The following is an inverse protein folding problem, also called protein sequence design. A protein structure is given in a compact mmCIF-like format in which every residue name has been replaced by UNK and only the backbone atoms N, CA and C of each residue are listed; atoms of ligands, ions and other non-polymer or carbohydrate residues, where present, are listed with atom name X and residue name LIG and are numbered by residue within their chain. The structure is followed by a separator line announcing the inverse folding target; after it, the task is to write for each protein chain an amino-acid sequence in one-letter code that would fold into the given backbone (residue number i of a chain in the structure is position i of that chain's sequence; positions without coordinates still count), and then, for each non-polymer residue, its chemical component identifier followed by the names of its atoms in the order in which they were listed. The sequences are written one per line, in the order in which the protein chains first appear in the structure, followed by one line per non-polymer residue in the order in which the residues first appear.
data_IF_527567414362
#
_entry.id   IF_527567414362
#
_cell.length_a   1.000
_cell.length_b   1.000
_cell.length_c   1.000
_cell.angle_alpha   90.00
_cell.angle_beta   90.00
_cell.angle_gamma   90.00
#
_symmetry.space_group_name_H-M   'P 1'
#
loop_
_entity.id
_entity.type
_entity.pdbx_description
1 polymer ?
#
# COMPACT_ATOMS: atom_id res chain seq x y z
N UNK A 1 19.90 64.85 53.16
CA UNK A 1 18.30 64.35 52.28
C UNK A 1 19.36 63.85 50.97
N UNK A 2 20.22 63.55 50.46
CA UNK A 2 20.63 62.64 49.25
C UNK A 2 20.98 61.46 49.52
N UNK A 3 21.25 60.68 50.67
CA UNK A 3 21.10 59.34 50.84
C UNK A 3 19.94 59.19 50.98
N UNK A 4 18.77 59.37 51.25
CA UNK A 4 17.49 58.96 51.34
C UNK A 4 16.79 58.41 49.56
N UNK A 5 17.38 59.67 49.02
CA UNK A 5 16.67 59.58 47.76
C UNK A 5 17.48 58.76 46.88
N UNK A 6 19.01 58.04 47.52
CA UNK A 6 19.87 56.88 46.50
C UNK A 6 18.85 55.57 46.98
N UNK A 7 18.56 54.98 48.08
CA UNK A 7 18.04 54.17 48.40
C UNK A 7 16.70 53.64 47.90
N UNK A 8 15.63 54.67 47.48
CA UNK A 8 14.49 54.67 47.18
C UNK A 8 14.19 54.39 45.53
N UNK A 9 15.53 54.95 45.17
CA UNK A 9 16.40 55.10 43.45
C UNK A 9 16.72 53.46 43.53
N UNK A 10 17.29 53.06 44.10
CA UNK A 10 17.89 51.95 44.15
C UNK A 10 16.77 50.62 44.05
N UNK A 11 16.01 51.10 45.45
CA UNK A 11 15.02 49.68 45.27
C UNK A 11 13.59 49.71 44.54
N UNK A 12 13.63 50.84 44.06
CA UNK A 12 12.66 50.97 42.82
C UNK A 12 13.19 49.83 41.55
N UNK A 13 14.28 50.36 41.27
CA UNK A 13 15.43 49.66 40.17
C UNK A 13 14.97 48.38 40.68
N UNK A 14 15.44 47.88 41.70
CA UNK A 14 15.15 46.41 41.67
C UNK A 14 14.40 45.14 41.95
N UNK A 15 13.05 46.31 42.57
CA UNK A 15 11.90 45.38 41.98
C UNK A 15 10.79 45.72 40.58
N UNK A 16 11.59 46.79 39.06
CA UNK A 16 11.24 46.56 38.50
C UNK A 16 12.19 45.49 37.61
N UNK A 17 13.13 44.96 38.20
CA UNK A 17 13.83 43.94 37.26
C UNK A 17 12.80 42.45 37.89
N UNK A 18 12.70 42.74 39.31
CA UNK A 18 11.84 41.19 39.42
C UNK A 18 10.42 41.17 39.14
N UNK A 19 9.72 41.99 38.38
CA UNK A 19 8.53 41.99 37.49
C UNK A 19 9.02 41.24 35.55
N UNK A 20 10.19 41.51 35.45
CA UNK A 20 10.62 41.64 34.04
C UNK A 20 10.40 39.84 33.51
N UNK A 21 11.04 39.02 34.85
CA UNK A 21 11.32 37.59 34.48
C UNK A 21 10.14 36.92 34.69
N UNK A 22 9.06 36.84 34.78
CA UNK A 22 7.88 36.41 34.96
C UNK A 22 7.50 36.48 33.58
N UNK A 23 7.20 36.61 32.82
CA UNK A 23 7.03 37.32 30.92
C UNK A 23 6.92 35.89 30.13
N UNK A 24 7.75 34.91 30.52
CA UNK A 24 8.56 33.91 29.45
C UNK A 24 7.12 32.63 29.30
N UNK A 25 6.48 32.83 30.48
CA UNK A 25 5.68 31.31 30.83
C UNK A 25 4.06 31.33 29.92
N UNK A 26 3.80 32.50 29.57
CA UNK A 26 2.47 32.72 29.32
C UNK A 26 2.02 32.64 27.62
N UNK A 27 3.34 32.00 26.96
CA UNK A 27 3.35 31.56 25.78
C UNK A 27 3.65 30.11 25.18
N UNK A 28 3.22 29.11 26.45
CA UNK A 28 3.32 27.93 26.09
C UNK A 28 1.45 27.92 26.02
N UNK A 29 0.47 28.45 24.79
CA UNK A 29 -0.46 27.67 24.27
C UNK A 29 -0.09 26.34 23.59
N UNK A 30 -0.38 25.48 24.15
CA UNK A 30 -1.22 24.00 23.24
C UNK A 30 -1.07 24.27 22.47
N UNK A 31 -0.68 25.09 21.24
CA UNK A 31 -0.91 24.74 19.83
C UNK A 31 -0.68 23.18 19.76
N UNK A 32 -1.74 23.19 18.96
CA UNK A 32 -2.78 21.51 18.72
C UNK A 32 -1.28 21.21 17.79
N UNK A 33 -0.74 19.72 17.95
CA UNK A 33 0.25 19.54 17.58
C UNK A 33 -0.36 19.76 15.38
N UNK A 34 1.15 20.00 14.78
CA UNK A 34 1.00 20.42 13.11
C UNK A 34 0.23 19.08 12.48
N UNK A 35 -0.47 19.12 12.20
CA UNK A 35 -0.67 17.47 11.60
C UNK A 35 0.07 17.25 10.56
N UNK A 36 0.41 15.68 11.03
CA UNK A 36 1.27 15.01 9.77
C UNK A 36 1.29 15.24 8.21
N UNK A 37 2.32 15.08 7.39
CA UNK A 37 2.00 14.99 5.90
C UNK A 37 1.64 13.47 5.58
N UNK A 38 0.26 13.32 5.48
CA UNK A 38 -0.77 11.78 5.78
C UNK A 38 -0.79 11.44 4.09
N UNK A 39 -1.29 10.26 3.99
CA UNK A 39 -1.52 9.84 2.57
C UNK A 39 -2.32 8.33 3.12
N UNK A 40 -3.82 8.67 2.98
CA UNK A 40 -4.33 7.59 3.34
C UNK A 40 -5.09 7.07 1.99
N UNK A 41 -4.81 5.52 1.84
CA UNK A 41 -5.27 4.93 0.50
C UNK A 41 -5.91 3.65 0.40
N UNK A 42 -7.64 4.08 0.40
CA UNK A 42 -8.37 3.03 0.72
C UNK A 42 -8.20 1.80 -0.50
N UNK A 43 -8.75 0.79 -0.55
CA UNK A 43 -8.86 -0.04 -1.69
C UNK A 43 -10.38 -0.50 -2.07
N UNK A 44 -10.20 -0.77 -3.27
CA UNK A 44 -12.09 -1.30 -3.41
C UNK A 44 -11.41 -2.29 -5.07
N UNK A 45 -12.16 -3.34 -4.82
CA UNK A 45 -12.52 -4.40 -5.46
C UNK A 45 -14.13 -4.53 -6.24
N UNK A 46 -14.64 -3.66 -7.11
CA UNK A 46 -16.17 -4.05 -7.36
C UNK A 46 -16.50 -4.16 -9.05
N UNK A 47 -15.38 -4.40 -10.05
CA UNK A 47 -14.95 -5.04 -10.49
C UNK A 47 -15.09 -6.58 -11.51
N UNK A 48 -16.25 -6.74 -10.66
CA UNK A 48 -16.74 -8.42 -10.97
C UNK A 48 -18.33 -8.25 -11.26
N UNK A 49 -19.06 -9.39 -11.44
CA UNK A 49 -20.00 -9.89 -11.69
C UNK A 49 -21.34 -9.74 -10.83
N UNK A 50 -20.98 -9.51 -9.52
CA UNK A 50 -21.59 -9.75 -8.77
C UNK A 50 -22.04 -7.82 -7.95
N UNK A 51 -21.32 -7.06 -8.54
CA UNK A 51 -21.67 -6.18 -7.59
C UNK A 51 -21.39 -5.71 -6.54
N UNK A 52 -20.92 -4.51 -5.75
CA UNK A 52 -20.59 -4.44 -4.56
C UNK A 52 -19.17 -4.19 -4.67
N UNK A 53 -18.25 -3.88 -3.44
CA UNK A 53 -16.79 -3.81 -3.28
C UNK A 53 -16.34 -4.96 -2.07
N UNK A 54 -15.77 -6.24 -2.62
CA UNK A 54 -15.46 -7.35 -1.92
C UNK A 54 -14.17 -7.40 -1.65
N UNK A 55 -13.20 -6.05 -1.77
CA UNK A 55 -11.79 -6.43 -1.37
C UNK A 55 -11.93 -7.17 0.12
N UNK A 56 -12.35 -6.74 1.14
CA UNK A 56 -11.87 -7.55 2.30
C UNK A 56 -12.80 -9.03 2.42
N UNK A 57 -13.16 -9.14 1.02
CA UNK A 57 -13.47 -10.77 1.41
C UNK A 57 -12.38 -11.54 0.53
N UNK A 58 -11.70 -10.75 -0.42
CA UNK A 58 -10.55 -11.44 -0.87
C UNK A 58 -9.12 -11.22 -1.08
N UNK A 59 -8.92 -10.30 -0.51
CA UNK A 59 -7.52 -9.86 -0.88
C UNK A 59 -6.28 -10.35 0.64
N UNK A 60 -5.85 -11.48 0.66
CA UNK A 60 -5.19 -11.24 1.73
C UNK A 60 -3.68 -11.05 2.07
N UNK A 61 -3.12 -10.10 0.70
CA UNK A 61 -1.82 -9.70 1.07
C UNK A 61 -1.95 -8.81 -0.07
N UNK A 62 -1.12 -7.38 0.28
CA UNK A 62 -1.64 -5.77 -0.63
C UNK A 62 0.01 -5.05 0.12
N UNK A 63 0.45 -5.28 -1.44
CA UNK A 63 1.62 -4.19 -1.94
C UNK A 63 1.78 -3.48 -2.81
N UNK A 64 2.12 -1.89 -2.20
CA UNK A 64 1.89 -0.64 -2.37
C UNK A 64 3.08 0.09 -2.82
N UNK A 65 3.37 0.33 -4.57
CA UNK A 65 4.62 0.88 -4.97
C UNK A 65 4.62 2.16 -5.07
N UNK A 66 5.04 2.86 -4.22
CA UNK A 66 4.75 4.31 -4.76
C UNK A 66 6.67 4.78 -5.25
N UNK A 67 6.25 5.52 -6.37
CA UNK A 67 6.66 6.27 -7.07
C UNK A 67 7.06 7.97 -7.17
N UNK A 68 7.93 8.59 -7.29
CA UNK A 68 7.69 9.75 -7.50
C UNK A 68 7.24 10.66 -8.75
N UNK A 69 7.44 11.72 -8.95
CA UNK A 69 6.96 12.86 -10.13
C UNK A 69 7.49 11.98 -11.40
N UNK A 70 8.91 11.85 -11.18
CA UNK A 70 9.73 10.86 -12.66
C UNK A 70 9.37 9.52 -12.46
N UNK A 71 8.67 9.30 -12.21
CA UNK A 71 8.28 7.61 -12.06
C UNK A 71 9.40 6.77 -11.38
N UNK A 72 10.30 7.23 -10.40
CA UNK A 72 11.22 6.57 -9.74
C UNK A 72 10.80 5.57 -8.71
N UNK A 73 11.23 4.56 -8.26
CA UNK A 73 10.68 4.15 -7.28
C UNK A 73 11.06 4.59 -5.89
N UNK A 74 10.61 4.61 -4.96
CA UNK A 74 10.63 5.70 -3.40
C UNK A 74 10.73 4.22 -2.69
N UNK A 75 9.64 3.84 -2.16
CA UNK A 75 9.42 2.75 -1.26
C UNK A 75 7.91 1.65 -1.81
N UNK A 76 8.49 0.33 -0.77
CA UNK A 76 7.06 -0.27 -0.90
C UNK A 76 6.56 -0.72 0.51
N UNK A 77 5.18 -0.47 0.22
CA UNK A 77 4.45 -0.58 1.73
C UNK A 77 3.50 -2.02 1.44
N UNK A 78 3.61 -2.88 2.26
CA UNK A 78 3.08 -4.05 2.48
C UNK A 78 2.00 -4.26 3.63
N UNK A 79 1.01 -4.94 3.54
CA UNK A 79 -0.12 -5.49 4.73
C UNK A 79 -0.13 -6.84 4.32
N UNK A 80 0.54 -7.43 4.97
CA UNK A 80 -0.12 -9.33 4.97
C UNK A 80 -1.05 -9.81 6.04
N UNK A 81 -1.68 -9.19 7.17
CA UNK A 81 -2.45 -9.61 7.99
C UNK A 81 -3.80 -9.54 7.48
N UNK A 82 -4.01 -10.79 7.21
CA UNK A 82 -5.75 -11.21 6.22
C UNK A 82 -6.91 -10.30 7.60
N UNK A 83 -6.69 -10.41 8.64
CA UNK A 83 -7.35 -10.08 9.53
C UNK A 83 -7.88 -8.77 9.57
N UNK A 84 -6.27 -7.87 9.03
CA UNK A 84 -6.40 -6.34 9.17
C UNK A 84 -7.22 -5.60 7.92
N UNK A 85 -6.63 -6.64 6.99
CA UNK A 85 -7.31 -6.36 5.62
C UNK A 85 -8.91 -7.45 5.28
N UNK A 86 -9.21 -7.92 5.92
CA UNK A 86 -10.47 -7.87 5.84
C UNK A 86 -11.51 -7.17 6.48
N UNK A 87 -11.11 -6.48 7.26
CA UNK A 87 -11.62 -5.21 8.29
C UNK A 87 -12.44 -4.09 7.10
N UNK A 88 -13.53 -3.87 6.84
CA UNK A 88 -14.43 -3.02 6.24
C UNK A 88 -13.89 -1.69 6.53
N UNK A 89 -13.41 -1.18 4.80
CA UNK A 89 -13.16 0.27 5.16
C UNK A 89 -11.02 0.52 5.24
N UNK A 90 -11.12 -0.34 5.30
CA UNK A 90 -9.16 -0.81 5.59
C UNK A 90 -8.62 0.60 4.57
N UNK A 91 -7.96 1.11 5.78
CA UNK A 91 -6.90 2.22 4.69
C UNK A 91 -5.75 2.09 4.77
N UNK A 92 -4.73 2.56 4.09
CA UNK A 92 -3.02 1.98 4.81
C UNK A 92 -3.01 3.44 4.68
N UNK A 93 -2.16 3.66 5.97
CA UNK A 93 -1.38 4.79 6.37
C UNK A 93 -0.02 5.12 5.68
N UNK A 94 0.08 6.35 5.18
CA UNK A 94 1.57 6.61 4.83
C UNK A 94 1.83 7.90 5.33
N UNK A 95 2.69 8.14 6.92
CA UNK A 95 3.17 9.19 7.23
C UNK A 95 4.11 10.17 6.97
N UNK A 96 4.73 10.67 6.80
CA UNK A 96 6.26 11.65 6.77
C UNK A 96 6.08 11.94 5.07
N UNK A 97 5.31 11.64 4.34
CA UNK A 97 5.80 11.88 3.11
C UNK A 97 5.89 13.45 2.69
N UNK A 98 7.07 13.94 1.50
CA UNK A 98 7.18 15.12 1.56
C UNK A 98 5.81 15.32 0.80
N UNK A 99 5.65 17.14 0.77
CA UNK A 99 4.60 17.27 0.10
C UNK A 99 5.22 17.48 -2.13
N UNK A 100 4.53 16.13 -2.36
CA UNK A 100 4.77 16.25 -3.54
C UNK A 100 3.58 15.47 -4.75
N UNK A 101 4.05 15.00 -6.08
CA UNK A 101 2.98 14.30 -6.35
C UNK A 101 3.59 13.12 -6.72
N UNK A 102 2.40 11.98 -6.27
CA UNK A 102 3.43 10.25 -6.65
C UNK A 102 1.98 10.10 -7.32
N UNK A 103 3.21 8.97 -7.68
CA UNK A 103 2.29 7.52 -8.44
C UNK A 103 2.16 6.25 -7.22
N UNK A 104 1.13 5.50 -7.55
CA UNK A 104 0.82 4.52 -6.50
C UNK A 104 0.58 3.06 -7.55
N UNK A 105 1.26 2.20 -7.39
CA UNK A 105 0.93 0.99 -8.27
C UNK A 105 0.90 -0.53 -6.91
N UNK A 106 -0.04 -0.77 -7.02
CA UNK A 106 -0.89 -1.58 -6.15
C UNK A 106 -0.82 -2.89 -6.55
N UNK A 107 -0.15 -4.09 -6.36
CA UNK A 107 -0.48 -5.61 -6.49
C UNK A 107 -0.56 -5.76 -4.59
N UNK A 108 -2.05 -7.02 -5.61
CA UNK A 108 -2.60 -7.53 -4.33
C UNK A 108 -2.44 -8.87 -4.42
N UNK A 109 -2.57 -9.85 -3.73
CA UNK A 109 -3.00 -11.34 -3.61
C UNK A 109 -3.67 -12.12 -2.13
N UNK A 110 -4.76 -13.01 -2.79
CA UNK A 110 -5.18 -13.59 -1.68
C UNK A 110 -4.38 -14.22 -0.49
N UNK A 111 -2.91 -14.84 -0.79
CA UNK A 111 -1.77 -15.76 0.39
C UNK A 111 -0.61 -14.56 -0.20
N UNK A 112 0.02 -14.10 1.42
CA UNK A 112 1.20 -13.42 1.30
C UNK A 112 2.57 -14.18 0.24
N UNK A 113 3.73 -13.41 -0.02
CA UNK A 113 4.30 -13.58 -1.34
C UNK A 113 5.46 -14.60 -0.37
N UNK A 114 5.34 -14.51 0.73
CA UNK A 114 6.21 -15.76 1.70
C UNK A 114 5.22 -17.09 2.05
N UNK A 115 4.05 -17.00 1.84
CA UNK A 115 3.04 -18.49 2.27
C UNK A 115 2.85 -18.98 0.71
N UNK A 116 2.51 -18.23 -0.94
CA UNK A 116 2.60 -18.05 -2.32
C UNK A 116 4.15 -19.33 -2.35
N UNK A 117 5.27 -18.64 -1.92
CA UNK A 117 6.63 -19.37 -2.34
C UNK A 117 6.82 -20.23 -1.42
N UNK A 118 6.24 -20.89 -0.18
CA UNK A 118 6.15 -21.46 0.46
C UNK A 118 5.80 -23.03 -0.47
N UNK A 119 4.55 -22.48 -1.09
CA UNK A 119 3.36 -23.72 -1.77
C UNK A 119 4.34 -24.12 -2.81
N UNK A 120 3.61 -25.92 -3.00
CA UNK A 120 4.57 -26.12 -4.39
C UNK A 120 3.34 -25.83 -5.87
N UNK A 121 3.80 -25.56 -6.95
CA UNK A 121 3.03 -25.36 -8.02
C UNK A 121 3.28 -23.79 -8.39
N UNK A 122 2.21 -23.37 -9.43
CA UNK A 122 2.45 -22.23 -10.43
C UNK A 122 1.85 -20.94 -9.18
N UNK A 123 3.03 -20.10 -9.18
CA UNK A 123 3.31 -18.92 -8.01
C UNK A 123 3.61 -17.78 -9.34
N UNK A 124 3.55 -16.50 -8.67
CA UNK A 124 4.06 -14.93 -9.13
C UNK A 124 4.88 -14.80 -8.47
N UNK A 125 5.89 -14.31 -9.25
CA UNK A 125 7.57 -13.63 -9.00
C UNK A 125 7.52 -12.08 -8.70
N UNK A 126 7.20 -11.46 -7.99
CA UNK A 126 7.79 -9.92 -7.41
C UNK A 126 8.87 -9.59 -7.58
N UNK A 127 8.80 -8.82 -8.54
CA UNK A 127 9.88 -7.71 -8.75
C UNK A 127 11.05 -7.58 -7.25
N UNK A 128 12.06 -7.38 -7.22
CA UNK A 128 13.01 -6.39 -6.39
C UNK A 128 13.24 -5.29 -7.06
N UNK A 129 12.31 -3.90 -6.48
CA UNK A 129 13.09 -2.92 -7.08
C UNK A 129 14.00 -2.11 -5.63
N UNK A 130 15.12 -1.01 -5.68
CA UNK A 130 15.41 -0.44 -5.50
C UNK A 130 15.19 1.16 -5.58
N UNK A 131 15.65 2.18 -5.04
CA UNK A 131 15.22 3.30 -4.39
C UNK A 131 15.65 4.07 -6.01
N UNK A 132 15.07 4.65 -6.63
CA UNK A 132 15.78 5.10 -8.01
C UNK A 132 15.04 4.55 -9.11
N UNK A 133 14.93 2.88 -9.01
CA UNK A 133 14.29 2.01 -10.24
C UNK A 133 13.11 2.94 -11.10
N UNK A 134 12.95 2.49 -12.54
CA UNK A 134 11.87 3.20 -13.17
C UNK A 134 10.85 2.36 -12.89
N UNK A 135 9.77 2.65 -12.75
CA UNK A 135 8.92 1.75 -13.03
C UNK A 135 8.21 0.82 -13.89
N UNK A 136 8.91 0.93 -14.98
CA UNK A 136 9.04 -0.03 -16.19
C UNK A 136 9.81 -1.28 -15.31
N UNK A 137 10.60 -1.20 -14.46
CA UNK A 137 11.11 -2.72 -13.97
C UNK A 137 9.82 -3.28 -13.01
N UNK A 138 9.04 -2.41 -12.52
CA UNK A 138 7.97 -3.42 -11.77
C UNK A 138 7.21 -4.35 -13.08
N UNK A 139 7.43 -5.34 -12.81
CA UNK A 139 7.17 -6.80 -13.56
C UNK A 139 6.94 -7.65 -12.56
N UNK A 140 5.13 -7.75 -12.37
CA UNK A 140 4.81 -9.07 -12.21
C UNK A 140 5.24 -10.75 -13.08
N UNK A 141 5.76 -11.48 -12.45
CA UNK A 141 5.81 -12.77 -13.54
C UNK A 141 5.59 -13.92 -13.02
N UNK A 142 5.34 -14.62 -14.19
CA UNK A 142 5.08 -16.14 -13.40
C UNK A 142 6.25 -16.82 -13.57
N UNK A 143 6.37 -17.90 -11.99
CA UNK A 143 7.72 -19.25 -11.93
C UNK A 143 7.32 -19.70 -13.08
N UNK A 144 8.64 -20.42 -13.40
CA UNK A 144 9.25 -20.77 -15.03
C UNK A 144 9.73 -21.40 -15.05
N UNK A 145 9.88 -23.16 -15.37
CA UNK A 145 10.62 -23.71 -15.50
C UNK A 145 11.08 -24.20 -17.17
N UNK A 146 12.43 -24.28 -16.78
CA UNK A 146 13.39 -24.96 -18.61
C UNK A 146 12.63 -26.41 -18.43
N UNK A 147 12.52 -26.76 -19.15
CA UNK A 147 12.42 -28.22 -19.90
C UNK A 147 14.02 -28.61 -20.39
N UNK A 148 14.67 -29.36 -19.64
CA UNK A 148 15.94 -29.90 -20.22
C UNK A 148 15.99 -30.68 -21.50
N UNK A 149 14.65 -30.92 -22.31
CA UNK A 149 14.87 -31.75 -23.40
C UNK A 149 14.73 -30.96 -25.05
N UNK A 150 13.80 -30.00 -24.25
CA UNK A 150 13.61 -28.66 -25.60
C UNK A 150 13.63 -27.45 -25.58
N UNK A 151 14.21 -27.22 -23.94
CA UNK A 151 14.79 -25.77 -24.06
C UNK A 151 13.36 -25.06 -23.67
N UNK A 152 12.63 -25.32 -23.61
CA UNK A 152 11.17 -24.43 -23.80
C UNK A 152 10.65 -24.13 -22.12
N UNK A 153 10.25 -22.94 -21.85
CA UNK A 153 10.24 -22.38 -20.74
C UNK A 153 8.65 -22.69 -19.71
N UNK A 154 7.88 -23.55 -19.16
CA UNK A 154 6.65 -23.90 -18.74
C UNK A 154 6.09 -23.53 -17.77
N UNK A 155 5.17 -22.88 -17.11
CA UNK A 155 4.76 -22.68 -15.70
C UNK A 155 4.42 -24.11 -14.77
N UNK A 156 4.90 -24.33 -13.82
CA UNK A 156 4.40 -25.83 -13.23
C UNK A 156 3.69 -25.60 -12.30
N UNK A 157 2.40 -26.18 -12.52
CA UNK A 157 0.98 -26.32 -11.61
C UNK A 157 0.14 -27.35 -11.74
N UNK A 158 1.23 -28.06 -10.76
CA UNK A 158 1.35 -30.09 -9.87
C UNK A 158 -0.31 -29.33 -9.18
N UNK A 159 -1.33 -29.13 -9.55
CA UNK A 159 -2.51 -29.40 -8.60
C UNK A 159 -3.10 -28.29 -7.71
N UNK A 160 -1.75 -27.70 -7.64
CA UNK A 160 -1.76 -26.38 -7.23
C UNK A 160 -2.50 -24.44 -7.95
N UNK A 161 -3.60 -24.66 -7.51
CA UNK A 161 -4.13 -23.58 -8.00
C UNK A 161 -3.51 -21.93 -7.92
N UNK A 162 -3.04 -21.43 -9.23
CA UNK A 162 -2.74 -20.28 -9.03
C UNK A 162 -3.07 -19.31 -7.88
N UNK A 163 -2.56 -18.63 -7.67
CA UNK A 163 -3.47 -17.31 -6.79
C UNK A 163 -3.63 -16.65 -7.57
N UNK A 164 -4.64 -15.83 -7.01
CA UNK A 164 -5.51 -14.46 -7.54
C UNK A 164 -4.70 -13.33 -7.64
N UNK A 165 -4.59 -12.72 -8.59
CA UNK A 165 -3.52 -11.32 -8.87
C UNK A 165 -4.81 -10.42 -9.16
N UNK A 166 -4.55 -9.22 -8.44
CA UNK A 166 -4.88 -7.49 -8.39
C UNK A 166 -3.94 -6.78 -8.89
N UNK A 167 -4.26 -6.13 -9.34
CA UNK A 167 -3.56 -4.99 -9.71
C UNK A 167 -4.82 -3.69 -10.02
N UNK A 168 -3.60 -2.32 -9.84
CA UNK A 168 -4.71 -0.89 -10.01
C UNK A 168 -5.60 -1.14 -11.80
N UNK A 169 -6.66 -0.99 -11.59
CA UNK A 169 -7.22 -0.67 -12.67
C UNK A 169 -7.05 0.81 -13.79
N UNK A 170 -6.73 1.74 -13.10
CA UNK A 170 -6.35 2.62 -13.99
C UNK A 170 -5.56 3.19 -13.07
N UNK A 171 -4.83 4.18 -13.51
CA UNK A 171 -3.67 4.74 -12.91
C UNK A 171 -4.07 5.50 -11.92
N UNK A 172 -3.08 5.84 -10.90
CA UNK A 172 -3.31 6.24 -9.76
C UNK A 172 -2.15 7.11 -9.19
N UNK A 173 -2.76 8.72 -9.46
CA UNK A 173 -1.81 9.27 -9.29
C UNK A 173 -2.18 10.56 -8.23
N UNK A 174 -1.65 10.56 -7.06
CA UNK A 174 -2.03 11.30 -5.79
C UNK A 174 -0.76 12.89 -5.70
N UNK A 175 -1.32 14.18 -5.29
CA UNK A 175 -0.88 15.02 -4.75
C UNK A 175 -0.98 15.36 -3.12
N UNK A 176 0.52 15.16 -2.71
CA UNK A 176 0.06 15.75 -1.59
C UNK A 176 0.86 16.99 -1.18
N UNK A 177 -0.35 17.62 0.25
CA UNK A 177 0.05 19.22 0.47
C UNK A 177 0.65 18.85 1.76
N UNK A 178 1.39 19.82 2.44
CA UNK A 178 2.21 20.40 3.64
C UNK A 178 1.42 20.06 4.60
N UNK A 179 1.44 19.14 5.49
CA UNK A 179 0.45 19.09 7.20
C UNK A 179 -1.12 19.09 6.19
N UNK A 180 -1.00 18.18 5.78
CA UNK A 180 -3.03 17.83 5.31
C UNK A 180 -2.94 16.39 5.08
N UNK A 181 -3.54 15.67 5.17
CA UNK A 181 -3.97 14.35 5.00
C UNK A 181 -4.64 14.31 3.85
N UNK A 182 -4.03 13.99 2.77
CA UNK A 182 -4.66 13.48 1.64
C UNK A 182 -5.47 12.30 1.32
N UNK A 183 -6.53 12.05 1.04
CA UNK A 183 -6.87 10.77 0.70
C UNK A 183 -7.32 9.84 -0.96
N UNK A 184 -7.19 8.81 -0.97
CA UNK A 184 -7.09 8.45 -2.49
C UNK A 184 -7.84 6.98 -2.22
N UNK A 185 -8.16 6.67 -3.41
CA UNK A 185 -8.86 5.21 -3.90
C UNK A 185 -8.00 4.46 -4.68
N UNK A 186 -7.55 3.13 -4.29
CA UNK A 186 -7.37 2.11 -5.52
C UNK A 186 -8.24 1.48 -5.99
N UNK A 187 -8.74 1.61 -6.89
CA UNK A 187 -9.65 0.33 -8.12
C UNK A 187 -8.64 -0.56 -8.42
N UNK A 188 -9.14 -1.79 -7.60
CA UNK A 188 -8.40 -2.97 -8.28
C UNK A 188 -9.05 -3.67 -8.80
N UNK A 189 -8.39 -4.53 -10.21
CA UNK A 189 -8.90 -5.50 -10.91
C UNK A 189 -8.38 -6.55 -11.25
N UNK A 190 -8.90 -7.65 -11.11
CA UNK A 190 -8.41 -9.30 -11.04
C UNK A 190 -8.07 -9.30 -12.55
N UNK A 191 -6.94 -9.82 -12.26
CA UNK A 191 -5.32 -10.09 -13.72
C UNK A 191 -5.97 -11.75 -13.79
N UNK A 192 -5.95 -12.61 -12.85
CA UNK A 192 -6.34 -14.01 -12.57
C UNK A 192 -7.60 -14.18 -13.38
N UNK A 193 -7.81 -15.32 -13.85
CA UNK A 193 -9.24 -16.38 -14.73
C UNK A 193 -9.32 -17.27 -14.19
N UNK A 194 -10.76 -18.17 -13.54
CA UNK A 194 -10.57 -19.58 -13.25
C UNK A 194 -11.38 -20.17 -14.24
N UNK A 195 -11.25 -21.09 -14.83
CA UNK A 195 -12.02 -21.91 -15.81
C UNK A 195 -12.04 -23.31 -15.85
N UNK A 196 -13.42 -23.71 -15.46
CA UNK A 196 -13.42 -24.80 -14.95
C UNK A 196 -14.26 -25.76 -16.08
N UNK A 197 -13.96 -26.50 -17.20
CA UNK A 197 -14.29 -26.98 -18.00
C UNK A 197 -14.88 -28.35 -17.39
N UNK A 198 -15.91 -29.07 -17.43
CA UNK A 198 -17.21 -30.44 -16.97
C UNK A 198 -16.92 -30.89 -18.95
N UNK A 199 -16.63 -32.22 -18.90
CA UNK A 199 -16.87 -32.65 -19.97
C UNK A 199 -17.97 -33.98 -19.53
N UNK A 200 -19.45 -33.40 -20.54
CA UNK A 200 -20.43 -34.85 -20.24
C UNK A 200 -20.31 -35.19 -21.02
N UNK A 201 -20.62 -37.03 -20.68
CA UNK A 201 -21.26 -38.11 -21.67
C UNK A 201 -22.56 -37.43 -22.55
N UNK A 202 -22.36 -37.47 -23.58
CA UNK A 202 -23.64 -37.13 -24.38
C UNK A 202 -24.92 -38.34 -23.70
N UNK A 203 -26.04 -38.12 -23.95
CA UNK A 203 -27.01 -39.18 -23.96
C UNK A 203 -27.26 -40.04 -24.94
N UNK A 204 -26.39 -40.54 -26.05
CA UNK A 204 -26.19 -41.53 -26.93
C UNK A 204 -25.52 -42.05 -26.56
N UNK A 205 -25.37 -43.28 -26.23
CA UNK A 205 -24.39 -44.83 -25.89
C UNK A 205 -23.68 -44.80 -27.33
N UNK A 206 -24.29 -44.54 -28.18
CA UNK A 206 -23.68 -45.22 -29.14
C UNK A 206 -22.68 -44.13 -30.08
N UNK A 207 -22.38 -43.19 -29.12
CA UNK A 207 -21.08 -42.11 -29.86
C UNK A 207 -20.41 -42.05 -29.05
N UNK A 208 -20.20 -43.32 -28.32
CA UNK A 208 -18.69 -43.26 -27.18
C UNK A 208 -17.55 -44.14 -27.83
N UNK A 209 -16.91 -43.53 -27.95
CA UNK A 209 -15.68 -44.28 -28.77
C UNK A 209 -14.65 -44.19 -27.82
N UNK A 210 -14.61 -45.34 -26.64
CA UNK A 210 -14.31 -46.17 -25.67
C UNK A 210 -12.36 -46.13 -25.80
N UNK A 211 -11.84 -46.12 -26.84
CA UNK A 211 -10.77 -46.71 -27.61
C UNK A 211 -9.42 -45.19 -27.74
N UNK A 212 -9.63 -44.17 -26.65
CA UNK A 212 -8.47 -43.70 -26.60
C UNK A 212 -7.85 -43.09 -25.56
#
# INVERSE_FOLDING_TARGET
MQVFLHHTIRNLLLAAMAFGATSCEWVKDDLPECPPTELRIGFKYDYHMFGGDVFYEHVGALYVYLFDRDDKFLSLYTETDSEVLGERGYEMVLNDLEPDRYRLVTVAFQKSCEEMYGCEGAKFRMPEMQAGDPIGKLEVTLDREKNTGDGRSYVVHENTPLDTLWMNRTENIVETEFRQTTRTTVDLMRHTKHLTVTLRQGDDPANIDCND
#
